data_IF_328929283938
#
_entry.id   IF_328929283938
#
_cell.length_a   1.000
_cell.length_b   1.000
_cell.length_c   1.000
_cell.angle_alpha   90.00
_cell.angle_beta   90.00
_cell.angle_gamma   90.00
#
_symmetry.space_group_name_H-M   'P 1'
#
loop_
_entity.id
_entity.type
_entity.pdbx_description
1 polymer ?
#
# COMPACT_ATOMS: atom_id res chain seq x y z
N UNK A 1 -19.61 -22.03 -85.07
CA UNK A 1 -18.60 -23.24 -84.91
C UNK A 1 -17.85 -23.52 -83.70
N UNK A 2 -17.68 -24.50 -83.09
CA UNK A 2 -17.24 -24.95 -81.62
C UNK A 2 -17.69 -24.37 -80.54
N UNK A 3 -18.83 -25.12 -79.80
CA UNK A 3 -18.35 -26.38 -78.96
C UNK A 3 -17.41 -26.27 -77.68
N UNK A 4 -17.49 -26.77 -76.57
CA UNK A 4 -16.70 -27.02 -75.60
C UNK A 4 -16.62 -26.43 -74.06
N UNK A 5 -17.44 -26.90 -73.94
CA UNK A 5 -17.19 -27.48 -72.37
C UNK A 5 -16.35 -26.66 -71.43
N UNK A 6 -16.57 -26.39 -70.02
CA UNK A 6 -15.98 -27.00 -68.68
C UNK A 6 -16.71 -25.85 -67.65
N UNK A 7 -17.77 -26.42 -66.97
CA UNK A 7 -18.22 -26.47 -65.58
C UNK A 7 -17.75 -27.90 -64.52
N UNK A 8 -16.87 -27.67 -63.89
CA UNK A 8 -16.59 -28.72 -63.31
C UNK A 8 -17.27 -28.20 -61.39
N UNK A 9 -18.33 -28.42 -61.24
CA UNK A 9 -18.31 -27.52 -59.98
C UNK A 9 -18.07 -29.46 -58.85
N UNK A 10 -16.88 -29.24 -58.19
CA UNK A 10 -16.70 -30.10 -57.25
C UNK A 10 -16.10 -29.28 -55.59
N UNK A 11 -16.89 -29.36 -54.71
CA UNK A 11 -15.74 -29.92 -53.54
C UNK A 11 -15.27 -28.43 -53.06
N UNK A 12 -16.20 -27.65 -52.09
CA UNK A 12 -15.89 -27.53 -51.13
C UNK A 12 -15.29 -28.47 -49.96
N UNK A 13 -14.20 -28.01 -49.03
CA UNK A 13 -14.45 -28.71 -47.75
C UNK A 13 -14.04 -27.42 -46.84
N UNK A 14 -14.77 -26.80 -46.23
CA UNK A 14 -14.73 -26.16 -45.37
C UNK A 14 -13.44 -27.32 -44.21
N UNK A 15 -12.61 -26.73 -43.49
CA UNK A 15 -12.55 -26.74 -41.82
C UNK A 15 -11.23 -26.80 -41.53
N UNK A 16 -10.88 -26.06 -40.36
CA UNK A 16 -9.90 -25.45 -39.75
C UNK A 16 -8.90 -24.90 -39.89
N UNK A 17 -9.05 -23.53 -40.07
CA UNK A 17 -8.13 -22.54 -39.87
C UNK A 17 -7.56 -22.52 -38.32
N UNK A 18 -6.97 -22.76 -37.51
CA UNK A 18 -6.86 -22.57 -36.27
C UNK A 18 -7.18 -21.70 -35.38
N UNK A 19 -8.12 -20.44 -34.72
CA UNK A 19 -7.90 -19.59 -34.46
C UNK A 19 -7.10 -20.00 -33.24
N UNK A 20 -6.05 -19.97 -33.02
CA UNK A 20 -4.98 -19.07 -32.27
C UNK A 20 -4.38 -17.98 -32.35
N UNK A 21 -5.07 -16.89 -32.34
CA UNK A 21 -4.49 -15.90 -31.65
C UNK A 21 -4.92 -15.74 -29.77
N UNK A 22 -3.99 -16.46 -29.06
CA UNK A 22 -4.31 -15.98 -27.63
C UNK A 22 -4.75 -14.63 -27.00
N UNK A 23 -5.54 -14.83 -26.41
CA UNK A 23 -6.08 -13.32 -25.71
C UNK A 23 -4.78 -13.52 -25.06
N UNK A 24 -3.55 -12.23 -25.03
CA UNK A 24 -3.15 -11.45 -24.35
C UNK A 24 -3.71 -10.82 -23.44
N UNK A 25 -3.97 -11.50 -22.67
CA UNK A 25 -4.47 -11.09 -21.43
C UNK A 25 -3.53 -9.94 -20.62
N UNK A 26 -4.18 -8.63 -20.94
CA UNK A 26 -3.60 -7.20 -20.41
C UNK A 26 -3.47 -7.70 -18.88
N UNK A 27 -2.43 -8.45 -18.48
CA UNK A 27 -1.76 -7.83 -17.48
C UNK A 27 -1.69 -6.52 -17.21
N UNK A 28 -2.26 -5.51 -16.51
CA UNK A 28 -1.18 -4.67 -15.73
C UNK A 28 0.10 -5.07 -15.72
N UNK A 29 1.04 -4.89 -15.89
CA UNK A 29 2.57 -5.27 -14.51
C UNK A 29 2.39 -3.46 -14.58
N UNK A 30 1.33 -3.12 -13.50
CA UNK A 30 1.43 -2.31 -12.63
C UNK A 30 1.77 -2.60 -11.67
N UNK A 31 3.17 -2.96 -11.69
CA UNK A 31 4.29 -3.61 -10.31
C UNK A 31 4.17 -2.03 -9.56
N UNK A 32 2.88 -1.77 -8.62
CA UNK A 32 3.49 -0.66 -7.54
C UNK A 32 4.63 -1.64 -6.77
N UNK A 33 5.75 -0.30 -6.79
CA UNK A 33 6.50 -0.96 -5.88
C UNK A 33 5.64 -1.18 -4.89
N UNK A 34 5.43 -2.25 -4.47
CA UNK A 34 5.26 -3.27 -2.88
C UNK A 34 5.54 -2.87 -2.18
N UNK A 35 5.43 -2.10 -1.53
CA UNK A 35 6.05 -1.48 0.49
C UNK A 35 5.04 -2.34 1.24
N UNK A 36 5.54 -3.39 1.56
CA UNK A 36 5.67 -4.15 2.71
C UNK A 36 6.83 -4.41 3.44
N UNK A 37 6.54 -4.29 4.89
CA UNK A 37 7.57 -4.87 5.43
C UNK A 37 8.09 -5.99 6.09
N UNK A 38 9.52 -6.47 6.08
CA UNK A 38 9.88 -7.99 5.76
C UNK A 38 8.94 -8.90 6.75
N UNK A 39 8.47 -8.67 7.84
CA UNK A 39 7.69 -10.12 8.37
C UNK A 39 6.41 -9.76 7.94
N UNK A 40 5.75 -8.86 7.17
CA UNK A 40 4.50 -9.13 6.60
C UNK A 40 3.23 -8.77 6.92
N UNK A 41 3.40 -8.03 8.48
CA UNK A 41 2.72 -7.66 8.82
C UNK A 41 1.98 -6.18 8.49
N UNK A 42 2.68 -5.77 8.13
CA UNK A 42 2.84 -3.67 7.52
C UNK A 42 2.72 -3.38 5.92
N UNK A 43 1.41 -3.31 5.34
CA UNK A 43 1.59 -3.05 4.21
C UNK A 43 1.20 -1.74 3.86
N UNK A 44 1.71 -1.17 3.38
CA UNK A 44 1.30 0.02 2.90
C UNK A 44 0.12 0.23 1.34
N UNK A 45 -0.54 -0.42 1.16
CA UNK A 45 -1.48 -0.61 -0.19
C UNK A 45 -2.87 0.07 0.02
N UNK A 46 -3.61 0.18 -0.89
CA UNK A 46 -4.88 0.68 -0.37
C UNK A 46 -5.83 -0.11 0.52
N UNK A 47 -5.79 -1.90 0.00
CA UNK A 47 -6.81 -2.20 1.13
C UNK A 47 -6.44 -1.97 2.61
N UNK A 48 -5.39 -1.84 2.97
CA UNK A 48 -5.19 -1.93 4.62
C UNK A 48 -5.63 -0.58 4.78
N UNK A 49 -4.80 0.86 3.71
CA UNK A 49 -5.83 2.07 4.59
C UNK A 49 -7.08 2.03 4.19
N UNK A 50 -7.84 1.67 3.39
CA UNK A 50 -9.00 1.45 3.32
C UNK A 50 -10.26 0.49 4.64
N UNK A 51 -9.26 -0.03 5.29
CA UNK A 51 -9.72 -1.12 6.39
C UNK A 51 -9.28 0.32 7.53
N UNK A 52 -8.05 0.50 7.54
CA UNK A 52 -8.20 2.12 8.80
C UNK A 52 -9.17 2.83 8.79
N UNK A 53 -9.52 3.24 7.75
CA UNK A 53 -11.00 4.23 7.19
C UNK A 53 -12.05 4.11 7.77
N UNK A 54 -12.35 2.75 8.10
CA UNK A 54 -13.47 1.98 8.44
C UNK A 54 -13.49 2.21 10.24
N UNK A 55 -12.67 2.36 10.42
CA UNK A 55 -11.71 2.17 12.31
C UNK A 55 -11.18 3.88 12.46
N UNK A 56 -11.04 5.00 11.83
CA UNK A 56 -10.00 6.21 12.24
C UNK A 56 -10.63 7.03 12.89
N UNK A 57 -12.55 7.07 13.06
CA UNK A 57 -13.09 7.71 13.82
C UNK A 57 -13.13 7.17 15.55
N UNK A 58 -12.79 5.50 15.52
CA UNK A 58 -12.98 4.84 16.50
C UNK A 58 -11.70 5.08 17.46
N UNK A 59 -10.47 5.04 16.57
CA UNK A 59 -9.19 4.98 16.82
C UNK A 59 -8.71 6.43 17.50
N UNK A 60 -9.08 7.37 16.72
CA UNK A 60 -8.88 8.67 17.79
C UNK A 60 -9.92 9.94 17.30
N UNK A 61 -9.46 11.19 17.93
CA UNK A 61 -10.40 12.06 17.80
C UNK A 61 -10.01 13.35 16.31
N UNK A 62 -8.95 12.83 16.13
CA UNK A 62 -8.38 13.22 14.90
C UNK A 62 -8.58 12.00 13.95
N UNK A 63 -8.51 12.24 12.67
CA UNK A 63 -7.97 11.02 11.22
C UNK A 63 -6.59 11.31 10.75
N UNK A 64 -6.12 10.44 10.34
CA UNK A 64 -4.42 10.88 9.54
C UNK A 64 -4.78 10.05 8.16
N UNK A 65 -4.54 11.10 7.26
CA UNK A 65 -4.96 11.05 5.84
C UNK A 65 -4.00 10.03 5.40
N UNK A 66 -3.93 9.43 4.42
CA UNK A 66 -3.04 9.12 3.54
C UNK A 66 -1.26 10.48 3.70
N UNK A 67 -0.29 9.95 3.41
CA UNK A 67 0.83 11.08 3.51
C UNK A 67 1.38 10.78 2.25
N UNK A 68 1.38 12.33 1.43
CA UNK A 68 1.97 12.24 0.67
C UNK A 68 3.84 11.55 0.16
N UNK A 69 4.00 11.24 -1.19
CA UNK A 69 5.23 10.85 -1.39
C UNK A 69 6.20 11.15 -0.82
N UNK A 70 6.59 10.53 0.37
CA UNK A 70 8.17 11.04 0.98
C UNK A 70 9.37 9.92 1.39
N UNK A 71 10.85 10.69 0.93
CA UNK A 71 11.54 9.92 0.76
C UNK A 71 11.69 8.72 -0.84
N UNK A 72 12.73 8.29 -0.71
CA UNK A 72 12.87 6.62 -1.68
C UNK A 72 12.03 5.46 -0.73
N UNK A 73 11.73 4.81 -1.57
CA UNK A 73 10.86 3.17 -1.73
C UNK A 73 11.75 2.74 -0.44
N UNK A 74 13.41 2.64 -0.51
CA UNK A 74 14.05 2.27 0.28
C UNK A 74 14.12 2.97 2.01
N UNK A 75 14.07 3.72 2.01
CA UNK A 75 13.74 4.80 3.08
C UNK A 75 12.46 4.31 3.80
N UNK A 76 11.31 4.27 3.18
CA UNK A 76 10.06 4.09 3.42
C UNK A 76 9.82 2.66 4.04
N UNK A 77 10.97 1.47 3.18
CA UNK A 77 11.36 0.28 3.81
C UNK A 77 11.82 0.06 5.04
N UNK A 78 13.01 0.90 5.47
CA UNK A 78 13.21 0.73 6.68
C UNK A 78 12.38 1.42 7.90
N UNK A 79 11.89 2.42 7.68
CA UNK A 79 10.67 3.46 8.77
C UNK A 79 9.51 1.59 8.89
N UNK A 80 8.88 1.42 8.02
CA UNK A 80 7.94 0.47 8.35
C UNK A 80 8.61 -0.85 9.13
N UNK A 81 9.74 -1.30 8.71
CA UNK A 81 10.47 -2.19 9.04
C UNK A 81 10.96 -1.84 10.54
N UNK A 82 11.03 -0.79 10.77
CA UNK A 82 12.14 -0.77 11.92
C UNK A 82 10.39 -0.42 13.07
N UNK A 83 9.77 0.14 12.41
CA UNK A 83 7.90 0.19 13.24
C UNK A 83 7.81 -1.77 13.24
N UNK A 84 8.06 -2.08 12.54
CA UNK A 84 6.93 -3.57 12.81
C UNK A 84 7.93 -4.76 13.71
N UNK A 85 8.69 -3.88 14.09
CA UNK A 85 10.11 -4.76 14.81
C UNK A 85 9.66 -4.35 16.59
N UNK A 86 8.97 -3.70 16.23
CA UNK A 86 8.83 -2.75 17.73
C UNK A 86 7.62 -4.02 18.80
N UNK A 87 7.60 -3.90 20.10
CA UNK A 87 7.08 -5.05 21.16
C UNK A 87 6.23 -3.51 21.65
N UNK A 88 5.07 -3.05 20.63
CA UNK A 88 3.74 -2.76 21.06
C UNK A 88 2.77 -2.93 22.00
N UNK A 89 2.22 -2.13 22.90
CA UNK A 89 1.59 -3.21 23.87
C UNK A 89 0.14 -2.95 23.47
N UNK A 90 -0.19 -4.44 23.80
CA UNK A 90 -1.77 -4.76 23.94
C UNK A 90 -2.74 -4.25 24.42
N UNK A 91 -3.67 -4.11 23.80
CA UNK A 91 -5.17 -3.70 24.32
C UNK A 91 -4.68 -1.71 23.99
N UNK A 92 -3.92 -1.21 23.54
CA UNK A 92 -3.57 -0.30 23.28
C UNK A 92 -3.32 0.64 22.11
N UNK A 93 -4.24 1.65 21.40
CA UNK A 93 -4.12 2.32 20.22
C UNK A 93 -2.27 2.81 20.13
N UNK A 94 -1.47 2.99 19.10
CA UNK A 94 -0.46 2.95 18.84
C UNK A 94 -0.61 4.22 17.42
N UNK A 95 0.43 5.59 17.90
CA UNK A 95 0.29 6.06 16.68
C UNK A 95 1.98 6.79 16.60
N UNK A 96 2.15 6.15 15.12
CA UNK A 96 4.09 6.61 15.19
C UNK A 96 4.12 7.92 14.12
N UNK A 97 5.23 8.26 14.20
CA UNK A 97 5.90 9.19 13.00
C UNK A 97 7.08 8.39 13.06
N UNK A 98 7.94 9.43 12.02
CA UNK A 98 9.22 8.56 11.24
C UNK A 98 9.85 9.58 10.44
N UNK A 99 11.49 9.92 10.72
CA UNK A 99 12.27 10.79 10.06
C UNK A 99 12.90 9.89 9.19
N UNK A 100 12.20 10.10 8.06
CA UNK A 100 12.85 9.73 6.75
C UNK A 100 13.99 9.45 6.03
N UNK A 101 15.27 10.74 6.44
CA UNK A 101 16.42 10.15 6.47
C UNK A 101 17.20 8.99 7.11
N UNK A 102 16.47 9.15 8.65
CA UNK A 102 17.46 8.25 9.65
C UNK A 102 16.63 7.15 9.75
N UNK A 103 15.23 6.78 9.36
CA UNK A 103 14.51 5.51 9.78
C UNK A 103 13.94 5.90 10.96
N UNK A 104 14.52 6.62 12.18
CA UNK A 104 14.15 6.81 13.52
C UNK A 104 12.52 6.89 13.54
N UNK A 105 11.95 5.96 13.86
CA UNK A 105 10.39 6.11 14.73
C UNK A 105 9.97 6.50 15.94
N UNK A 106 9.29 7.13 15.95
CA UNK A 106 8.55 8.23 16.77
C UNK A 106 7.50 7.62 17.65
N UNK A 107 6.69 7.22 18.99
CA UNK A 107 5.68 6.19 19.42
C UNK A 107 5.23 6.67 20.42
N UNK A 108 3.79 7.07 20.20
CA UNK A 108 2.92 7.64 20.93
C UNK A 108 1.82 6.02 21.36
N UNK A 109 1.79 5.95 22.58
CA UNK A 109 0.97 5.11 23.16
C UNK A 109 -0.53 5.70 23.98
N UNK A 110 -1.87 5.76 23.55
CA UNK A 110 -2.67 6.67 23.66
C UNK A 110 -3.13 5.96 25.06
N UNK A 111 -3.45 6.40 26.55
CA UNK A 111 -4.45 6.39 27.62
C UNK A 111 -5.25 5.23 27.57
N UNK A 112 -6.56 5.55 26.34
CA UNK A 112 -7.42 4.86 26.15
C UNK A 112 -7.29 4.59 25.11
N UNK A 113 -8.50 3.47 24.55
CA UNK A 113 -8.31 2.58 23.15
C UNK A 113 -8.69 3.99 21.74
N UNK A 114 -9.01 4.94 22.54
CA UNK A 114 -9.07 6.17 21.49
C UNK A 114 -8.13 7.40 21.79
N UNK A 115 -7.36 7.79 20.67
CA UNK A 115 -6.30 8.84 20.99
C UNK A 115 -6.95 10.06 21.09
N UNK A 116 -6.72 10.98 22.24
CA UNK A 116 -6.85 12.20 21.95
C UNK A 116 -5.98 13.23 20.77
N UNK A 117 -6.69 13.97 20.69
CA UNK A 117 -5.90 15.05 19.31
C UNK A 117 -4.76 14.95 20.16
N UNK A 118 -4.03 15.43 20.96
CA UNK A 118 -2.82 16.09 21.88
C UNK A 118 -1.87 14.43 22.13
N UNK A 119 -2.31 13.13 21.94
CA UNK A 119 -1.76 12.06 21.76
C UNK A 119 -1.70 11.50 20.44
N UNK A 120 -2.16 12.06 19.40
CA UNK A 120 -1.92 11.76 18.00
C UNK A 120 -1.14 12.78 17.29
N UNK A 121 -0.58 14.10 17.82
CA UNK A 121 -0.17 14.90 17.73
C UNK A 121 1.78 14.77 18.06
N UNK A 122 1.87 13.61 19.17
CA UNK A 122 3.42 13.90 19.79
C UNK A 122 4.62 13.14 19.17
N UNK A 123 4.13 12.28 18.45
CA UNK A 123 5.02 11.81 18.08
C UNK A 123 5.32 12.24 16.67
N UNK A 124 4.84 12.79 15.81
CA UNK A 124 5.10 13.70 15.01
C UNK A 124 6.18 15.24 15.64
N UNK A 125 5.62 15.66 16.31
CA UNK A 125 6.19 16.94 17.21
C UNK A 125 7.20 16.25 17.62
N UNK A 126 7.59 14.91 18.08
CA UNK A 126 8.94 14.54 18.32
C UNK A 126 10.03 14.72 17.90
N UNK A 127 9.24 14.11 16.82
CA UNK A 127 10.47 13.83 15.28
C UNK A 127 10.94 15.17 15.26
N UNK A 128 9.75 16.46 14.51
CA UNK A 128 9.90 17.71 14.00
C UNK A 128 11.34 18.32 14.84
N UNK A 129 10.88 17.78 16.54
CA UNK A 129 11.76 19.18 17.25
C UNK A 129 13.21 18.12 17.72
N UNK A 130 13.38 17.18 17.14
CA UNK A 130 14.58 15.97 16.73
C UNK A 130 15.29 17.02 15.25
N UNK A 131 14.40 16.96 14.47
CA UNK A 131 15.43 16.90 13.07
C UNK A 131 14.76 18.14 12.06
N UNK A 132 13.66 18.27 12.83
CA UNK A 132 13.31 19.77 11.96
C UNK A 132 12.62 19.62 10.30
N UNK A 133 12.61 18.45 10.14
CA UNK A 133 11.93 18.17 8.52
C UNK A 133 11.37 16.69 8.66
N UNK A 134 10.61 16.66 7.46
CA UNK A 134 10.52 15.09 7.12
C UNK A 134 9.83 14.06 7.86
N UNK A 135 9.24 14.20 8.83
CA UNK A 135 8.32 13.98 9.59
C UNK A 135 6.48 13.03 9.14
N UNK A 136 6.78 12.57 8.38
CA UNK A 136 5.54 12.01 8.34
C UNK A 136 4.86 11.06 9.23
N UNK A 137 3.69 11.06 9.39
CA UNK A 137 3.17 10.03 9.76
C UNK A 137 2.98 8.72 9.73
N UNK A 138 3.65 7.67 9.92
CA UNK A 138 4.00 6.64 8.98
C UNK A 138 2.86 4.86 9.32
N UNK A 139 2.64 5.09 11.06
CA UNK A 139 1.57 3.78 10.87
C UNK A 139 0.86 4.16 12.37
N UNK A 140 -0.11 3.15 12.66
CA UNK A 140 -1.05 3.23 13.60
C UNK A 140 -1.40 1.32 14.07
N UNK A 141 -1.13 1.19 15.50
CA UNK A 141 -2.02 -0.25 15.73
C UNK A 141 -3.07 0.62 16.73
N UNK A 142 -4.18 -0.35 16.27
CA UNK A 142 -5.29 -0.56 16.60
C UNK A 142 -6.25 -1.97 16.75
N UNK A 143 -6.53 -2.02 18.15
CA UNK A 143 -7.07 -3.48 18.46
C UNK A 143 -6.03 -4.37 17.96
N UNK A 144 -4.40 -4.19 18.34
CA UNK A 144 -3.59 -5.30 17.81
C UNK A 144 -3.11 -5.39 16.03
N UNK A 145 -3.77 -4.47 15.60
CA UNK A 145 -3.87 -4.51 14.09
C UNK A 145 -2.79 -3.41 13.32
N UNK A 146 -1.96 -3.28 12.44
CA UNK A 146 -1.18 -2.71 12.08
C UNK A 146 -1.57 -1.99 10.94
N UNK A 147 -1.81 -0.58 10.92
CA UNK A 147 -2.35 0.19 9.77
C UNK A 147 -0.97 0.79 8.60
N UNK A 148 -0.59 1.00 7.94
CA UNK A 148 0.21 1.72 7.41
C UNK A 148 -0.26 3.10 6.66
N UNK A 149 0.09 4.49 6.86
CA UNK A 149 -0.53 5.49 6.05
C UNK A 149 0.67 6.11 4.90
N UNK A 150 1.75 5.39 4.94
CA UNK A 150 2.65 6.08 3.45
C UNK A 150 1.83 5.44 2.59
N UNK A 151 2.31 6.27 1.20
CA UNK A 151 1.98 5.96 0.01
C UNK A 151 3.46 5.26 -0.62
N UNK A 152 3.35 4.09 -1.30
CA UNK A 152 4.49 3.87 -1.94
C UNK A 152 5.17 4.82 -2.66
N UNK A 153 6.53 5.14 -2.65
CA UNK A 153 7.18 5.75 -3.33
C UNK A 153 7.13 5.41 -4.81
N UNK A 154 7.21 6.17 -5.88
CA UNK A 154 7.77 5.87 -7.10
C UNK A 154 9.15 5.49 -7.77
N UNK A 155 9.52 4.42 -7.81
CA UNK A 155 10.61 4.08 -8.38
C UNK A 155 11.59 5.20 -9.25
#
# INVERSE_FOLDING_TARGET
MKTGKSVLLMGLPSLFFVFLITASFLLPLKSEASLISVDGQLSCDDEQFSEYNKYMLQAGEMTISRQPDSGTLLQQRKMIDAFDKLTLPKGRTVIAAAHVETGKVYIEACKNEKCTIDEMAKPEHACLTENWNDCPYLAMQFREKKYCFLKPARE
#
